data_IF_541582156672
#
_entry.id   IF_541582156672
#
_cell.length_a   1.000
_cell.length_b   1.000
_cell.length_c   1.000
_cell.angle_alpha   90.00
_cell.angle_beta   90.00
_cell.angle_gamma   90.00
#
_symmetry.space_group_name_H-M   'P 1'
#
loop_
_entity.id
_entity.type
_entity.pdbx_description
1 polymer ?
#
# COMPACT_ATOMS: atom_id res chain seq x y z
N UNK A 1 3.91 -0.87 51.47
CA UNK A 1 2.42 -0.34 52.21
C UNK A 1 1.85 -0.05 50.58
N UNK A 2 1.12 -1.58 50.57
CA UNK A 2 0.00 -1.18 49.58
C UNK A 2 -1.31 -0.20 50.30
N UNK A 3 -1.98 0.19 49.26
CA UNK A 3 -3.44 0.73 49.49
C UNK A 3 -3.94 0.32 48.94
N UNK A 4 -4.98 -1.31 48.79
CA UNK A 4 -6.60 -1.09 48.20
C UNK A 4 -7.72 -0.34 48.43
N UNK A 5 -8.83 0.06 47.65
CA UNK A 5 -9.75 0.37 48.14
C UNK A 5 -10.90 -0.53 47.55
N UNK A 6 -11.20 -1.57 48.70
CA UNK A 6 -12.59 -2.74 47.98
C UNK A 6 -14.07 -1.23 47.86
N UNK A 7 -14.56 -1.43 47.21
CA UNK A 7 -16.12 -2.64 47.19
C UNK A 7 -17.49 -2.09 47.74
N UNK A 8 -18.18 -1.86 47.32
CA UNK A 8 -19.61 -2.55 47.61
C UNK A 8 -20.63 -2.88 46.89
N UNK A 9 -20.98 -4.24 47.26
CA UNK A 9 -21.78 -5.40 47.07
C UNK A 9 -23.02 -4.86 47.22
N UNK A 10 -24.49 -5.16 46.58
CA UNK A 10 -25.44 -5.66 46.77
C UNK A 10 -27.10 -5.09 45.95
N UNK A 11 -27.45 -5.83 45.53
CA UNK A 11 -28.20 -7.37 45.47
C UNK A 11 -28.77 -7.37 44.11
N UNK A 12 -29.35 -8.83 43.98
CA UNK A 12 -29.40 -9.60 43.09
C UNK A 12 -31.20 -9.30 42.87
N UNK A 13 -31.89 -9.30 41.60
CA UNK A 13 -33.31 -9.70 41.69
C UNK A 13 -33.22 -10.19 40.16
N UNK A 14 -33.77 -11.72 39.36
CA UNK A 14 -33.74 -12.42 38.89
C UNK A 14 -35.45 -12.29 38.69
N UNK A 15 -36.00 -11.99 37.03
CA UNK A 15 -36.97 -12.34 36.13
C UNK A 15 -36.52 -12.81 35.45
N UNK A 16 -36.75 -14.35 35.43
CA UNK A 16 -37.24 -15.28 34.38
C UNK A 16 -38.81 -14.36 33.42
N UNK A 17 -38.79 -14.90 32.05
CA UNK A 17 -40.02 -15.33 31.29
C UNK A 17 -39.73 -16.07 29.87
N UNK A 18 -40.08 -17.52 29.94
CA UNK A 18 -40.11 -18.21 29.33
C UNK A 18 -41.40 -18.61 28.45
N UNK A 19 -40.86 -18.12 26.80
CA UNK A 19 -41.93 -19.15 25.57
C UNK A 19 -42.79 -18.33 25.43
N UNK A 20 -42.96 -18.05 23.70
CA UNK A 20 -43.90 -19.09 22.75
C UNK A 20 -42.88 -18.93 21.68
N UNK A 21 -43.41 -20.43 21.14
CA UNK A 21 -42.76 -20.66 19.66
C UNK A 21 -43.92 -20.93 18.67
N UNK A 22 -43.08 -20.26 17.34
CA UNK A 22 -44.17 -20.31 16.08
C UNK A 22 -42.72 -20.50 15.11
N UNK A 23 -43.61 -22.09 14.29
CA UNK A 23 -43.14 -22.35 13.46
C UNK A 23 -43.03 -21.42 12.22
N UNK A 24 -42.33 -21.42 10.82
CA UNK A 24 -42.34 -20.67 9.88
C UNK A 24 -41.45 -20.64 8.71
N UNK A 25 -41.65 -22.32 8.41
CA UNK A 25 -40.71 -22.31 7.30
C UNK A 25 -40.21 -21.65 5.77
N UNK A 26 -39.21 -21.11 5.81
CA UNK A 26 -38.94 -20.29 4.97
C UNK A 26 -37.07 -20.67 4.65
N UNK A 27 -37.30 -21.50 3.04
CA UNK A 27 -36.29 -21.63 2.39
C UNK A 27 -35.28 -20.60 1.97
N UNK A 28 -34.62 -20.43 2.66
CA UNK A 28 -33.79 -19.66 1.62
C UNK A 28 -33.16 -20.14 0.85
N UNK A 29 -33.44 -19.33 -0.21
CA UNK A 29 -33.17 -19.55 -1.75
C UNK A 29 -31.54 -18.89 -1.78
N UNK A 30 -30.51 -19.66 -1.34
CA UNK A 30 -29.20 -19.10 -1.71
C UNK A 30 -29.79 -18.59 -3.82
N UNK A 31 -29.36 -17.51 -3.94
CA UNK A 31 -29.74 -17.03 -5.87
C UNK A 31 -28.08 -16.83 -5.95
N UNK A 32 -27.68 -17.63 -7.00
CA UNK A 32 -26.71 -17.75 -7.48
C UNK A 32 -26.64 -16.23 -8.66
N UNK A 33 -25.98 -15.61 -7.91
CA UNK A 33 -25.75 -14.77 -9.05
C UNK A 33 -24.44 -15.00 -10.52
N UNK A 34 -25.09 -15.24 -10.91
CA UNK A 34 -24.75 -15.55 -12.89
C UNK A 34 -23.73 -14.26 -13.16
N UNK A 35 -22.46 -14.01 -13.43
CA UNK A 35 -21.71 -13.55 -14.18
C UNK A 35 -22.38 -13.36 -15.75
N UNK A 36 -23.02 -12.40 -16.00
CA UNK A 36 -23.18 -11.92 -17.58
C UNK A 36 -23.33 -10.08 -17.42
N UNK A 37 -22.56 -9.71 -17.41
CA UNK A 37 -22.31 -9.13 -19.26
C UNK A 37 -21.03 -8.07 -18.74
N UNK A 38 -20.26 -8.20 -20.08
CA UNK A 38 -19.43 -7.55 -20.49
C UNK A 38 -19.46 -6.38 -20.76
N UNK A 39 -18.68 -5.24 -20.19
CA UNK A 39 -18.39 -3.84 -20.20
C UNK A 39 -16.98 -3.53 -20.60
N UNK A 40 -17.23 -3.69 -21.77
CA UNK A 40 -16.36 -3.46 -22.48
C UNK A 40 -16.62 -1.87 -22.95
N UNK A 41 -16.09 -1.04 -21.90
CA UNK A 41 -16.36 0.44 -22.48
C UNK A 41 -14.71 0.56 -23.41
N UNK A 42 -14.92 1.55 -24.23
CA UNK A 42 -13.87 1.49 -25.27
C UNK A 42 -12.22 2.38 -24.55
N UNK A 43 -11.10 2.07 -24.22
CA UNK A 43 -10.45 3.01 -23.33
C UNK A 43 -10.03 4.23 -24.19
N UNK A 44 -10.34 4.62 -25.40
CA UNK A 44 -9.88 5.23 -26.66
C UNK A 44 -9.91 6.57 -26.27
N UNK A 45 -9.66 7.14 -24.91
CA UNK A 45 -9.64 8.60 -24.62
C UNK A 45 -8.78 9.53 -24.33
N UNK A 46 -7.68 8.92 -23.70
CA UNK A 46 -6.22 9.47 -23.15
C UNK A 46 -5.69 9.09 -24.73
N UNK A 47 -5.21 10.73 -24.95
CA UNK A 47 -4.11 10.64 -26.31
C UNK A 47 -2.77 10.52 -25.75
N UNK A 48 -2.12 9.37 -26.29
CA UNK A 48 -1.16 8.56 -25.85
C UNK A 48 0.48 9.89 -26.38
N UNK A 49 1.02 10.41 -25.02
CA UNK A 49 1.65 11.21 -24.56
C UNK A 49 2.68 10.73 -23.83
N UNK A 50 2.15 8.90 -23.08
CA UNK A 50 3.08 7.80 -22.64
C UNK A 50 4.22 7.41 -23.83
N UNK A 51 4.92 7.31 -23.93
CA UNK A 51 5.75 6.67 -24.44
C UNK A 51 6.06 5.38 -24.14
N UNK A 52 5.42 4.08 -24.23
CA UNK A 52 5.56 3.01 -24.98
C UNK A 52 7.04 2.53 -25.81
N UNK A 53 8.38 2.92 -24.86
CA UNK A 53 9.25 2.25 -24.89
C UNK A 53 9.60 0.82 -25.36
N UNK A 54 9.46 0.67 -26.17
CA UNK A 54 9.81 -0.77 -26.58
C UNK A 54 11.35 -1.79 -25.47
N UNK A 55 11.97 -0.79 -24.79
CA UNK A 55 13.28 -1.09 -24.06
C UNK A 55 12.88 -0.69 -22.96
N UNK A 56 11.18 -1.31 -21.97
CA UNK A 56 11.28 -1.31 -20.39
C UNK A 56 11.80 -2.86 -20.26
N UNK A 57 12.98 -2.89 -19.33
CA UNK A 57 13.83 -4.10 -19.14
C UNK A 57 13.05 -4.45 -17.60
N UNK A 58 12.42 -3.77 -16.65
CA UNK A 58 11.69 -4.12 -15.83
C UNK A 58 10.67 -4.87 -15.79
N UNK A 59 10.03 -4.34 -17.22
CA UNK A 59 8.46 -4.79 -17.35
C UNK A 59 8.81 -5.90 -18.25
N UNK A 60 9.44 -6.09 -19.11
CA UNK A 60 9.48 -7.16 -20.00
C UNK A 60 10.27 -8.29 -18.87
N UNK A 61 10.90 -8.05 -17.73
CA UNK A 61 11.30 -8.97 -17.05
C UNK A 61 10.26 -9.63 -15.74
N UNK A 62 9.14 -8.87 -15.90
CA UNK A 62 8.20 -8.95 -15.12
C UNK A 62 7.16 -9.88 -15.70
N UNK A 63 6.94 -9.82 -17.05
CA UNK A 63 6.04 -10.39 -18.02
C UNK A 63 6.77 -12.12 -18.30
N UNK A 64 7.80 -11.98 -18.33
CA UNK A 64 8.56 -13.20 -18.68
C UNK A 64 8.18 -13.70 -17.21
N UNK A 65 8.49 -13.62 -16.01
CA UNK A 65 8.40 -13.86 -15.00
C UNK A 65 6.82 -14.46 -14.89
N UNK A 66 6.26 -14.32 -14.98
CA UNK A 66 4.87 -13.79 -15.08
C UNK A 66 3.98 -15.06 -15.80
N UNK A 67 4.93 -15.03 -17.24
CA UNK A 67 4.58 -16.52 -17.83
C UNK A 67 5.67 -18.21 -17.45
N UNK A 68 6.56 -17.66 -16.89
CA UNK A 68 6.85 -18.61 -16.30
C UNK A 68 6.29 -19.39 -14.72
N UNK A 69 5.67 -18.48 -13.86
CA UNK A 69 4.59 -18.54 -13.31
C UNK A 69 3.48 -19.46 -13.60
N UNK A 70 2.70 -19.49 -14.54
CA UNK A 70 1.84 -19.73 -15.19
C UNK A 70 2.17 -21.08 -15.84
N UNK A 71 3.48 -21.12 -15.99
CA UNK A 71 3.71 -22.59 -16.97
C UNK A 71 3.75 -23.32 -15.69
N UNK A 72 4.45 -23.05 -14.37
CA UNK A 72 5.15 -23.77 -13.38
C UNK A 72 3.59 -24.34 -12.01
N UNK A 73 2.79 -23.27 -12.25
CA UNK A 73 1.39 -23.39 -11.81
C UNK A 73 0.20 -22.66 -12.37
N UNK A 74 -0.70 -23.86 -13.21
CA UNK A 74 -1.89 -23.14 -13.91
C UNK A 74 -2.96 -22.88 -13.36
N UNK A 75 -3.14 -22.74 -12.36
CA UNK A 75 -4.48 -22.24 -11.48
C UNK A 75 -4.33 -21.07 -11.16
N UNK A 76 -3.24 -20.60 -11.49
CA UNK A 76 -3.10 -19.24 -11.32
C UNK A 76 -2.95 -17.98 -12.61
N UNK A 77 -3.12 -18.88 -13.57
CA UNK A 77 -3.35 -18.18 -15.06
C UNK A 77 -4.00 -17.02 -15.15
N UNK A 78 -5.64 -17.26 -14.45
CA UNK A 78 -5.78 -16.17 -14.86
C UNK A 78 -5.38 -15.07 -13.96
N UNK A 79 -5.37 -14.95 -13.02
CA UNK A 79 -4.27 -14.10 -11.67
C UNK A 79 -3.55 -13.59 -12.38
N UNK A 80 -2.44 -14.00 -13.16
CA UNK A 80 -1.51 -13.10 -13.68
C UNK A 80 -1.93 -12.99 -15.28
N UNK A 81 -3.06 -12.87 -16.28
CA UNK A 81 -3.26 -12.93 -17.37
C UNK A 81 -3.78 -11.24 -16.61
N UNK A 82 -4.95 -11.51 -15.27
CA UNK A 82 -5.34 -9.92 -15.08
C UNK A 82 -4.51 -8.93 -14.75
N UNK A 83 -3.73 -9.97 -13.60
CA UNK A 83 -2.75 -8.72 -13.10
C UNK A 83 -1.34 -8.10 -13.96
N UNK A 84 -1.30 -8.84 -14.95
CA UNK A 84 0.09 -8.27 -15.90
C UNK A 84 -0.23 -8.57 -16.92
N UNK A 85 -0.09 -9.80 -17.11
CA UNK A 85 -0.16 -10.18 -19.27
C UNK A 85 -0.84 -9.27 -20.12
N UNK A 86 -2.33 -8.83 -19.50
CA UNK A 86 -3.21 -8.35 -20.34
C UNK A 86 -2.96 -6.62 -20.48
N UNK A 87 -1.97 -6.00 -19.36
CA UNK A 87 -1.80 -5.07 -19.17
C UNK A 87 -0.50 -4.37 -20.47
N UNK A 88 -0.70 -3.14 -21.04
CA UNK A 88 0.76 -3.13 -22.12
C UNK A 88 1.33 -2.65 -21.42
N UNK A 89 1.60 -1.67 -20.25
CA UNK A 89 2.99 -1.30 -19.36
C UNK A 89 2.90 -1.68 -17.59
N UNK A 90 4.00 -1.20 -17.18
CA UNK A 90 3.92 -1.42 -15.80
C UNK A 90 3.08 -0.59 -14.92
N UNK A 91 2.78 0.63 -15.60
CA UNK A 91 1.54 1.78 -15.17
C UNK A 91 0.45 1.30 -14.87
N UNK A 92 -0.17 0.88 -16.16
CA UNK A 92 -1.88 0.46 -16.37
C UNK A 92 -1.59 -0.91 -15.11
N UNK A 93 -0.77 -1.58 -15.41
CA UNK A 93 -0.66 -2.92 -14.58
C UNK A 93 -0.65 -2.60 -12.95
N UNK A 94 -0.30 -1.59 -12.39
CA UNK A 94 0.08 -1.32 -11.04
C UNK A 94 -1.20 -0.69 -10.75
N UNK A 95 -1.46 0.01 -11.98
CA UNK A 95 -2.84 0.89 -11.41
C UNK A 95 -4.14 0.31 -11.57
N UNK A 96 -4.26 -0.73 -11.95
CA UNK A 96 -5.42 -2.08 -11.49
C UNK A 96 -5.23 -2.83 -10.78
N UNK A 97 -3.42 -3.17 -10.19
CA UNK A 97 -3.62 -3.93 -9.15
C UNK A 97 -3.99 -3.14 -7.86
N UNK A 98 -3.51 -1.86 -7.72
CA UNK A 98 -3.80 -1.33 -6.80
C UNK A 98 -5.25 -0.93 -6.29
N UNK A 99 -6.19 -0.59 -7.63
CA UNK A 99 -7.85 -0.36 -7.86
C UNK A 99 -8.21 -1.60 -6.76
N UNK A 100 -8.04 -2.41 -7.27
CA UNK A 100 -8.23 -4.04 -6.74
C UNK A 100 -8.20 -3.92 -4.96
N UNK A 101 -6.91 -3.27 -4.63
CA UNK A 101 -6.52 -3.97 -3.33
C UNK A 101 -7.29 -2.47 -2.26
N UNK A 102 -7.61 -1.21 -3.49
CA UNK A 102 -7.93 -0.20 -1.93
C UNK A 102 -9.06 0.42 -2.49
N UNK A 103 -9.99 -0.63 -3.56
CA UNK A 103 -11.22 0.13 -4.07
C UNK A 103 -12.22 -0.31 -2.68
N UNK A 104 -13.30 0.51 -2.41
CA UNK A 104 -14.28 0.76 -1.15
C UNK A 104 -15.03 0.08 -2.01
N UNK A 105 -15.86 -0.94 -1.72
CA UNK A 105 -17.08 -1.76 -2.60
C UNK A 105 -18.11 -0.77 -1.76
N UNK A 106 -19.21 -0.36 -3.03
CA UNK A 106 -20.42 -0.05 -3.09
C UNK A 106 -20.55 1.94 -2.46
N UNK A 107 -18.92 2.18 -2.37
CA UNK A 107 -18.45 3.81 -2.74
C UNK A 107 -17.88 4.34 -3.70
N UNK A 108 -16.73 3.81 -3.47
CA UNK A 108 -15.58 4.12 -4.94
C UNK A 108 -15.33 2.93 -6.09
N UNK A 109 -16.16 2.90 -7.06
CA UNK A 109 -15.70 2.08 -8.25
C UNK A 109 -14.13 1.76 -8.58
N UNK A 110 -13.89 0.39 -8.97
CA UNK A 110 -12.26 0.02 -9.00
C UNK A 110 -12.03 1.18 -10.29
N UNK A 111 -12.92 0.61 -11.58
CA UNK A 111 -12.45 1.71 -12.07
C UNK A 111 -12.45 2.97 -12.23
N UNK A 112 -13.24 3.38 -11.43
CA UNK A 112 -12.74 5.48 -11.43
C UNK A 112 -11.25 5.23 -10.21
N UNK A 113 -10.91 4.15 -9.56
CA UNK A 113 -9.38 4.30 -8.74
C UNK A 113 -9.02 4.11 -9.44
N UNK A 114 -8.84 2.97 -10.37
CA UNK A 114 -7.88 2.83 -11.80
C UNK A 114 -7.83 4.27 -12.23
N UNK A 115 -8.61 5.21 -12.80
CA UNK A 115 -8.16 5.97 -13.74
C UNK A 115 -7.70 7.11 -12.98
N UNK A 116 -7.91 7.14 -11.59
CA UNK A 116 -7.26 8.53 -10.65
C UNK A 116 -5.57 7.51 -10.39
N UNK A 117 -5.52 6.46 -10.03
CA UNK A 117 -4.09 6.14 -10.16
C UNK A 117 -3.03 6.11 -11.21
N UNK A 118 -3.54 5.35 -12.45
CA UNK A 118 -3.16 5.30 -13.60
C UNK A 118 -2.79 6.97 -14.14
N UNK A 119 -3.72 8.08 -13.97
CA UNK A 119 -2.92 9.28 -14.63
C UNK A 119 -1.89 9.78 -13.54
N UNK A 120 -2.27 9.66 -12.34
CA UNK A 120 -1.22 10.00 -11.21
C UNK A 120 0.00 9.77 -11.47
N UNK A 121 0.09 8.50 -11.22
CA UNK A 121 1.65 7.45 -11.47
C UNK A 121 1.71 7.66 -12.86
N UNK A 122 1.03 7.58 -14.08
CA UNK A 122 1.70 7.44 -15.32
C UNK A 122 2.20 8.94 -16.08
N UNK A 123 1.59 10.07 -15.58
CA UNK A 123 1.69 11.34 -15.72
C UNK A 123 3.02 11.77 -14.49
N UNK A 124 3.31 11.15 -13.85
CA UNK A 124 4.48 11.49 -13.21
C UNK A 124 6.14 10.69 -13.75
N UNK A 125 7.11 11.35 -14.29
CA UNK A 125 8.07 10.72 -14.61
C UNK A 125 9.04 10.07 -13.47
N UNK A 126 9.04 11.14 -12.39
CA UNK A 126 9.60 10.26 -11.14
C UNK A 126 8.93 9.08 -10.48
N UNK A 127 7.53 9.49 -10.14
CA UNK A 127 6.81 7.55 -9.88
C UNK A 127 7.07 6.97 -10.92
N UNK A 128 7.08 7.34 -12.23
CA UNK A 128 7.58 5.77 -12.97
C UNK A 128 9.28 5.44 -12.80
N UNK A 129 9.99 5.95 -12.71
CA UNK A 129 11.27 6.06 -12.38
C UNK A 129 11.31 4.90 -11.07
N UNK A 130 10.68 5.43 -9.66
CA UNK A 130 10.45 5.35 -8.77
C UNK A 130 9.99 3.96 -8.66
N UNK A 131 8.84 3.38 -9.19
CA UNK A 131 8.17 1.86 -9.44
C UNK A 131 9.43 0.72 -9.77
N UNK A 132 9.65 1.43 -10.83
CA UNK A 132 11.37 0.58 -11.33
C UNK A 132 12.28 0.55 -10.45
N UNK A 133 12.69 1.26 -9.98
CA UNK A 133 13.64 1.20 -8.62
C UNK A 133 13.67 0.68 -7.74
N UNK A 134 12.27 0.92 -7.02
CA UNK A 134 11.54 0.12 -5.88
C UNK A 134 11.19 -1.48 -6.03
N UNK A 135 11.00 -1.87 -7.43
CA UNK A 135 11.41 -3.31 -7.50
C UNK A 135 12.72 -4.04 -7.62
N UNK A 136 13.77 -3.40 -8.49
CA UNK A 136 15.45 -3.67 -8.60
C UNK A 136 15.60 -3.87 -6.59
N UNK A 137 15.30 -2.81 -6.30
CA UNK A 137 15.52 -2.44 -4.83
C UNK A 137 14.73 -3.71 -3.77
N UNK A 138 13.92 -4.62 -3.64
CA UNK A 138 13.42 -5.02 -3.65
C UNK A 138 14.48 -6.87 -4.13
N UNK A 139 14.68 -7.06 -4.89
CA UNK A 139 14.95 -8.22 -5.92
C UNK A 139 16.60 -7.95 -5.28
N UNK A 140 16.93 -6.67 -5.39
CA UNK A 140 18.83 -6.86 -4.90
C UNK A 140 18.71 -7.13 -3.13
N UNK A 141 18.31 -6.63 -2.60
CA UNK A 141 18.40 -6.55 -1.22
C UNK A 141 17.86 -6.94 -0.12
N UNK A 142 16.43 -7.95 -0.68
CA UNK A 142 15.73 -8.89 -0.03
C UNK A 142 16.13 -10.44 -0.34
N UNK A 143 16.56 -10.77 0.29
CA UNK A 143 16.73 -12.28 -0.28
C UNK A 143 15.94 -13.80 -0.16
N UNK A 144 14.59 -12.66 0.05
CA UNK A 144 13.50 -13.79 -0.43
C UNK A 144 12.66 -13.13 -1.40
N UNK A 145 13.37 -12.61 -2.06
CA UNK A 145 12.48 -11.87 -3.56
C UNK A 145 13.48 -12.29 -4.59
N UNK A 146 12.90 -13.76 -5.09
CA UNK A 146 13.08 -14.59 -5.84
C UNK A 146 12.82 -14.24 -8.00
N UNK A 147 11.57 -13.68 -7.60
CA UNK A 147 10.99 -12.91 -8.72
C UNK A 147 10.59 -11.26 -8.42
N UNK A 148 10.80 -10.72 -9.17
CA UNK A 148 10.15 -9.56 -9.46
C UNK A 148 9.08 -9.46 -9.58
N UNK A 149 8.05 -10.32 -9.71
CA UNK A 149 6.48 -10.51 -10.07
C UNK A 149 6.18 -10.62 -8.74
N UNK A 150 7.10 -11.43 -8.34
CA UNK A 150 6.33 -11.72 -6.65
C UNK A 150 6.69 -10.90 -5.63
N UNK A 151 7.28 -9.34 -5.78
CA UNK A 151 7.32 -8.44 -5.12
C UNK A 151 6.24 -7.25 -5.65
N UNK A 152 6.09 -7.58 -6.90
CA UNK A 152 4.93 -6.20 -7.27
C UNK A 152 3.40 -7.06 -7.18
N UNK A 153 3.20 -8.49 -6.76
CA UNK A 153 1.83 -8.89 -6.69
C UNK A 153 1.34 -8.68 -5.43
N UNK A 154 2.79 -9.63 -4.47
CA UNK A 154 2.49 -9.81 -3.09
C UNK A 154 3.01 -8.57 -2.01
N UNK A 155 3.87 -7.63 -2.45
CA UNK A 155 4.71 -7.24 -1.24
C UNK A 155 3.86 -6.13 -0.84
N UNK A 156 3.23 -5.59 0.38
CA UNK A 156 2.44 -5.15 0.64
C UNK A 156 3.05 -3.65 1.08
N UNK A 157 4.89 -3.73 1.17
CA UNK A 157 5.26 -2.40 1.27
C UNK A 157 5.36 -1.95 0.17
N UNK A 158 6.17 -2.55 -1.25
CA UNK A 158 6.12 -2.07 -2.14
C UNK A 158 4.78 -1.16 -2.98
N UNK A 159 3.36 -2.15 -2.72
CA UNK A 159 2.38 -1.61 -2.97
C UNK A 159 1.91 -0.61 -1.90
N UNK A 160 1.91 -0.26 -1.17
CA UNK A 160 2.46 0.69 -0.01
C UNK A 160 2.44 2.00 -0.65
N UNK A 161 4.07 1.96 -0.77
CA UNK A 161 4.91 2.79 -1.29
C UNK A 161 4.30 3.52 -2.36
N UNK A 162 4.03 2.72 -3.69
CA UNK A 162 3.52 2.90 -4.91
C UNK A 162 2.02 3.79 -5.07
N UNK A 163 1.28 3.20 -3.79
CA UNK A 163 -0.13 4.19 -3.39
C UNK A 163 0.06 5.73 -2.71
N UNK A 164 1.04 5.69 -1.96
CA UNK A 164 2.02 6.77 -1.42
C UNK A 164 2.10 7.87 -2.69
N UNK A 165 2.86 7.27 -3.57
CA UNK A 165 3.29 8.31 -4.58
C UNK A 165 2.28 8.70 -5.65
N UNK A 166 1.26 8.12 -6.17
CA UNK A 166 0.14 8.53 -6.21
C UNK A 166 -0.90 9.43 -5.62
N UNK A 167 -0.94 9.22 -4.11
CA UNK A 167 -1.30 10.05 -3.17
C UNK A 167 -0.64 11.84 -2.85
N UNK A 168 0.80 11.47 -3.22
CA UNK A 168 1.71 12.29 -2.80
C UNK A 168 1.56 13.72 -4.32
N UNK A 169 1.54 12.71 -5.52
CA UNK A 169 0.87 13.88 -6.39
C UNK A 169 0.00 14.78 -6.10
N UNK A 170 -1.37 13.85 -5.70
CA UNK A 170 -2.50 14.34 -5.66
C UNK A 170 -2.53 15.47 -4.85
N UNK A 171 -1.44 15.36 -3.64
CA UNK A 171 -1.59 16.22 -2.50
C UNK A 171 -1.12 17.29 -3.21
N UNK A 172 0.05 17.31 -4.13
CA UNK A 172 1.01 18.79 -4.72
C UNK A 172 0.00 18.85 -5.66
N UNK A 173 -0.76 18.28 -6.15
CA UNK A 173 -2.43 19.17 -7.13
C UNK A 173 -3.49 19.58 -6.30
N UNK A 174 -3.35 19.90 -4.99
CA UNK A 174 -4.21 20.57 -4.03
C UNK A 174 -6.16 19.19 -4.04
N UNK A 175 -5.63 18.42 -4.56
CA UNK A 175 -6.71 17.44 -4.42
C UNK A 175 -6.71 17.04 -2.85
N UNK A 176 -6.70 17.21 -1.82
CA UNK A 176 -6.55 16.69 -0.47
C UNK A 176 -7.09 15.16 -0.32
N UNK A 177 -8.47 15.38 -0.46
CA UNK A 177 -9.64 14.48 -0.22
C UNK A 177 -9.30 13.36 -0.62
N UNK A 178 -9.03 13.38 -2.10
CA UNK A 178 -8.39 11.81 -2.74
C UNK A 178 -7.16 11.31 -2.13
N UNK A 179 -5.84 12.10 -2.00
CA UNK A 179 -5.06 11.78 -1.19
C UNK A 179 -4.90 11.07 0.24
N UNK A 180 -6.43 12.25 1.07
CA UNK A 180 -6.13 11.36 2.47
C UNK A 180 -7.26 10.05 1.89
N UNK A 181 -8.21 9.49 1.42
CA UNK A 181 -8.51 8.41 1.00
C UNK A 181 -7.92 7.46 0.89
N UNK A 182 -6.77 7.96 -0.43
CA UNK A 182 -5.90 6.65 -0.95
C UNK A 182 -4.82 6.00 0.33
N UNK A 183 -4.45 7.07 1.25
CA UNK A 183 -3.84 6.92 2.63
C UNK A 183 -4.19 6.14 3.29
N UNK A 184 -6.19 6.43 3.97
CA UNK A 184 -6.46 5.78 4.65
C UNK A 184 -6.29 4.19 4.30
N UNK A 185 -6.98 4.23 2.83
CA UNK A 185 -7.30 2.67 1.96
C UNK A 185 -5.80 2.08 2.10
N UNK A 186 -5.11 2.51 1.82
CA UNK A 186 -3.07 1.82 2.17
C UNK A 186 -2.97 1.34 3.76
N UNK A 187 -3.06 2.50 4.94
CA UNK A 187 -3.11 1.86 5.98
C UNK A 187 -3.95 0.73 6.09
N UNK A 188 -5.36 1.05 5.53
CA UNK A 188 -6.63 -0.67 6.01
C UNK A 188 -5.63 -1.80 5.47
N UNK A 189 -5.33 -1.61 4.14
CA UNK A 189 -5.00 -2.89 3.34
C UNK A 189 -3.85 -3.54 3.31
N UNK A 190 -2.76 -2.51 3.27
CA UNK A 190 -1.24 -3.07 3.67
C UNK A 190 -0.69 -2.72 5.10
N UNK A 191 -1.55 -2.01 6.51
CA UNK A 191 -1.00 -1.95 7.26
C UNK A 191 0.34 -1.20 7.30
N UNK A 192 -0.12 0.12 6.49
CA UNK A 192 1.42 0.94 6.11
C UNK A 192 0.83 2.37 6.13
N UNK A 193 1.03 3.48 6.86
CA UNK A 193 0.27 4.88 6.84
C UNK A 193 1.37 5.83 6.80
N UNK A 194 1.37 6.07 5.46
CA UNK A 194 2.25 6.87 5.45
C UNK A 194 1.44 8.34 4.38
N UNK A 195 1.75 9.60 5.41
CA UNK A 195 0.67 10.61 4.86
C UNK A 195 1.28 11.47 3.69
N UNK A 196 0.47 11.17 2.79
CA UNK A 196 0.90 11.91 1.49
C UNK A 196 1.59 13.27 1.25
N UNK A 197 1.71 14.16 2.22
CA UNK A 197 2.43 15.23 2.59
C UNK A 197 3.71 14.92 2.68
N UNK A 198 4.96 13.39 3.06
CA UNK A 198 5.88 12.78 3.24
C UNK A 198 6.41 12.88 2.08
N UNK A 199 7.75 13.34 1.71
CA UNK A 199 8.75 13.31 0.65
C UNK A 199 9.31 12.02 0.84
N UNK A 200 9.61 10.96 -0.24
CA UNK A 200 9.91 10.17 -0.31
C UNK A 200 11.00 9.40 -1.29
N UNK A 201 11.93 9.43 -1.48
CA UNK A 201 12.96 8.98 -2.84
C UNK A 201 12.73 7.86 -3.21
N UNK A 202 13.52 7.19 -4.34
CA UNK A 202 13.56 5.83 -5.48
C UNK A 202 14.63 5.14 -4.96
N UNK A 203 13.80 3.50 -4.78
CA UNK A 203 14.75 2.46 -4.95
C UNK A 203 14.70 2.10 -3.18
N UNK A 204 13.92 2.19 -2.62
CA UNK A 204 12.81 2.51 -1.48
C UNK A 204 12.36 1.23 -0.51
N UNK A 205 13.51 0.01 0.08
CA UNK A 205 12.67 -1.37 0.51
C UNK A 205 11.96 -0.86 1.48
N UNK A 206 10.83 -1.12 1.79
CA UNK A 206 9.49 -1.23 2.83
C UNK A 206 9.65 -2.96 3.34
N UNK A 207 10.49 -3.67 4.00
CA UNK A 207 10.46 -4.83 4.02
C UNK A 207 9.71 -5.20 4.99
N UNK A 208 8.81 -6.74 5.41
CA UNK A 208 7.67 -6.65 6.38
C UNK A 208 6.73 -5.70 7.10
N UNK A 209 6.88 -4.70 5.94
CA UNK A 209 6.05 -3.18 5.69
C UNK A 209 4.99 -2.79 7.39
N UNK A 210 4.02 -3.94 7.40
CA UNK A 210 3.27 -3.84 8.93
C UNK A 210 3.97 -2.93 9.95
N UNK A 211 2.71 -1.79 10.34
CA UNK A 211 3.32 -1.23 11.29
C UNK A 211 4.15 0.30 11.14
N UNK A 212 4.55 0.38 9.68
CA UNK A 212 5.59 1.52 9.27
C UNK A 212 4.70 2.86 9.31
N UNK A 213 4.95 3.42 10.04
CA UNK A 213 3.98 4.57 10.37
C UNK A 213 5.52 6.27 9.35
N UNK A 214 4.99 7.12 8.38
CA UNK A 214 5.57 8.23 8.30
C UNK A 214 4.82 9.02 8.13
N UNK A 215 5.02 10.12 8.68
CA UNK A 215 4.72 11.72 9.19
C UNK A 215 4.62 12.56 7.66
N UNK A 216 3.86 13.32 8.27
CA UNK A 216 3.39 14.54 7.37
C UNK A 216 4.64 15.31 6.97
N UNK A 217 5.95 16.00 7.62
CA UNK A 217 6.84 16.73 6.85
C UNK A 217 8.05 15.91 7.02
N UNK A 218 8.11 14.32 6.89
CA UNK A 218 9.39 13.46 6.83
C UNK A 218 9.61 13.73 5.69
N UNK A 219 11.32 13.05 5.97
CA UNK A 219 11.83 13.04 4.53
C UNK A 219 12.23 12.02 4.43
N UNK A 220 12.34 11.09 3.27
CA UNK A 220 12.45 9.68 3.06
C UNK A 220 13.67 9.91 1.47
N UNK A 221 15.15 9.99 1.59
CA UNK A 221 15.97 9.83 0.59
C UNK A 221 15.77 8.65 -0.08
N UNK A 222 16.80 8.04 -0.95
CA UNK A 222 16.58 7.44 -1.91
C UNK A 222 17.35 5.91 -1.51
N UNK A 223 17.45 5.10 -1.91
CA UNK A 223 18.57 3.91 -1.50
C UNK A 223 18.05 3.86 -0.10
N UNK A 224 16.74 3.52 0.62
CA UNK A 224 16.66 3.26 2.23
C UNK A 224 16.06 2.35 2.22
N UNK A 225 16.12 1.35 3.30
CA UNK A 225 15.45 0.20 4.18
C UNK A 225 14.60 0.71 5.29
N UNK A 226 13.69 0.53 5.16
CA UNK A 226 12.63 0.31 6.60
C UNK A 226 12.26 -1.01 6.68
N UNK A 227 12.79 -1.63 7.95
CA UNK A 227 11.70 -3.04 8.41
C UNK A 227 10.54 -2.10 8.95
N UNK A 228 9.79 -3.35 9.31
CA UNK A 228 8.22 -3.66 9.86
C UNK A 228 8.40 -2.63 11.44
N UNK A 229 7.38 -1.96 11.46
CA UNK A 229 6.81 -1.18 13.25
C UNK A 229 7.87 -0.23 13.19
N UNK A 230 8.83 0.47 11.75
CA UNK A 230 9.35 1.77 11.61
C UNK A 230 8.70 2.74 12.13
N UNK A 231 8.51 4.20 12.54
CA UNK A 231 8.16 5.13 13.22
C UNK A 231 8.64 6.26 12.46
N UNK A 232 8.29 7.34 11.90
CA UNK A 232 9.24 8.31 11.22
C UNK A 232 8.04 9.50 11.93
N UNK A 233 8.25 9.98 13.21
CA UNK A 233 6.68 10.46 13.71
C UNK A 233 7.36 11.86 14.44
N UNK A 234 6.13 12.95 15.11
CA UNK A 234 6.72 13.78 15.50
C UNK A 234 6.42 13.53 16.95
N UNK A 235 6.89 14.55 17.68
CA UNK A 235 6.78 14.63 19.20
C UNK A 235 5.53 14.91 19.99
N UNK A 236 4.66 15.27 19.24
CA UNK A 236 3.84 16.31 19.75
C UNK A 236 3.84 17.69 20.67
N UNK A 237 4.96 18.10 20.36
CA UNK A 237 5.47 19.45 21.26
C UNK A 237 5.81 20.72 20.57
N UNK A 238 6.18 20.22 18.56
CA UNK A 238 6.20 21.34 18.04
C UNK A 238 4.91 21.04 16.26
N UNK A 239 5.20 22.62 15.79
CA UNK A 239 3.88 22.44 14.82
C UNK A 239 5.14 23.40 13.77
N UNK A 240 4.24 22.93 12.58
CA UNK A 240 5.18 23.10 11.17
C UNK A 240 5.88 21.44 11.25
N UNK A 241 7.29 21.80 10.63
CA UNK A 241 8.32 20.95 10.58
C UNK A 241 8.78 19.94 11.02
N UNK A 242 8.47 18.64 11.86
CA UNK A 242 8.35 18.40 12.60
C UNK A 242 8.71 16.86 13.11
N UNK A 243 8.83 15.85 11.55
CA UNK A 243 9.29 14.71 11.28
C UNK A 243 11.13 14.88 10.81
N UNK A 244 11.08 13.28 10.78
CA UNK A 244 12.69 12.96 11.36
C UNK A 244 12.88 13.38 9.07
N UNK A 245 14.39 13.57 8.76
CA UNK A 245 15.29 13.82 7.45
C UNK A 245 16.00 12.41 7.64
N UNK A 246 15.64 11.74 6.71
CA UNK A 246 16.31 10.29 6.37
C UNK A 246 16.96 10.65 5.19
N UNK A 247 18.06 10.52 5.45
CA UNK A 247 19.77 10.30 4.31
C UNK A 247 19.11 9.13 3.20
N UNK A 248 20.24 9.13 1.92
CA UNK A 248 20.39 8.25 1.22
C UNK A 248 20.89 7.02 1.80
N UNK A 249 20.42 5.97 1.31
CA UNK A 249 21.49 4.77 1.71
C UNK A 249 21.15 4.46 3.51
N UNK A 250 20.18 5.01 4.07
CA UNK A 250 20.47 4.56 5.41
C UNK A 250 19.10 2.99 5.81
N UNK A 251 19.43 2.44 6.00
CA UNK A 251 19.00 1.35 6.77
C UNK A 251 18.29 1.38 8.13
N UNK A 252 17.09 1.49 8.78
CA UNK A 252 16.58 1.10 9.65
C UNK A 252 16.26 0.14 10.05
N UNK A 253 16.50 -0.73 11.07
CA UNK A 253 15.89 -1.70 11.77
C UNK A 253 14.95 -1.39 12.87
N UNK A 254 14.40 -2.96 12.63
CA UNK A 254 12.96 -3.06 13.12
C UNK A 254 12.10 -2.51 14.60
N UNK A 255 11.11 -1.73 14.14
CA UNK A 255 10.37 -1.31 15.81
C UNK A 255 11.12 -0.23 15.90
N UNK A 256 11.68 0.64 15.18
CA UNK A 256 12.65 1.87 15.68
C UNK A 256 11.61 3.07 15.65
N UNK A 257 11.69 3.86 16.35
CA UNK A 257 11.32 5.35 16.72
C UNK A 257 11.96 6.34 16.62
N UNK A 258 11.61 6.97 15.55
CA UNK A 258 12.67 7.87 14.99
C UNK A 258 12.01 9.50 15.32
N UNK A 259 11.71 10.38 16.06
CA UNK A 259 10.68 11.28 16.53
C UNK A 259 11.37 13.08 16.56
N UNK A 260 10.67 13.47 15.66
CA UNK A 260 10.91 14.70 15.87
C UNK A 260 11.83 15.02 14.58
N UNK A 261 12.23 16.85 14.61
CA UNK A 261 12.54 17.36 13.21
C UNK A 261 13.98 16.75 13.42
N UNK A 262 14.66 16.11 13.27
CA UNK A 262 16.05 15.13 13.46
C UNK A 262 16.62 14.43 11.75
N UNK A 263 17.37 14.69 11.63
CA UNK A 263 18.49 14.68 11.01
C UNK A 263 19.33 13.28 11.21
N UNK A 264 18.97 11.84 10.20
CA UNK A 264 20.06 11.14 9.94
C UNK A 264 20.87 10.62 8.96
N UNK A 265 22.00 11.10 9.13
CA UNK A 265 23.05 11.46 7.49
C UNK A 265 22.87 10.06 6.82
N UNK A 266 23.34 10.51 5.72
CA UNK A 266 23.55 8.80 4.01
C UNK A 266 24.44 7.86 4.76
N UNK A 267 23.80 6.73 4.72
CA UNK A 267 24.67 5.67 4.66
C UNK A 267 24.54 5.17 5.89
N UNK A 268 23.70 5.25 6.91
CA UNK A 268 23.57 5.20 8.50
C UNK A 268 22.89 4.24 8.99
N UNK A 269 22.98 3.31 9.96
CA UNK A 269 22.71 2.18 9.86
C UNK A 269 21.92 2.54 11.14
N UNK A 270 20.31 1.89 11.93
CA UNK A 270 20.29 2.61 12.93
C UNK A 270 19.45 0.57 13.32
N UNK A 271 20.26 0.31 15.06
CA UNK A 271 19.84 -1.31 15.05
C UNK A 271 17.94 -1.39 15.44
N UNK A 272 17.87 -2.68 15.52
CA UNK A 272 16.31 -2.38 15.99
C UNK A 272 16.11 -2.16 17.32
N UNK A 273 14.53 -2.02 17.82
CA UNK A 273 14.03 -1.11 18.64
C UNK A 273 14.71 -0.13 19.21
N UNK A 274 15.47 0.65 18.81
CA UNK A 274 15.55 1.98 19.06
C UNK A 274 14.60 2.83 19.09
N UNK A 275 15.42 4.09 19.59
CA UNK A 275 14.30 5.48 20.21
C UNK A 275 15.85 6.66 19.33
N UNK A 276 15.42 7.18 18.72
CA UNK A 276 16.23 8.56 18.34
C UNK A 276 15.33 9.57 18.26
#
# INVERSE_FOLDING_TARGET
MAACVENCRTKSTFLCWTTAAAAGDSSCKFSVCSPRRSCTTPIDQYSDGAAAGDDDEVWAELRDEARSDVEDEPILRQYYSDLILSHRCLESALAAHLAGKLCVPGVVASGTLYDLLFSALAGDPSARRAVRADLRAARDRDPACAKMVHCFLYYKGFLALQAHRAAHRLWGEGRRAAALLLQGRASEAFAVDIHPGAAVGEGVLLDHATGVVIGETAVVGSDVSILHGVTLGGTGKESGDRHPKIGDGVLIGAGTHILGNIRIGDGAKIGPGRWC
#
